data_IF_056289214101
#
_entry.id   IF_056289214101
#
_cell.length_a   1.000
_cell.length_b   1.000
_cell.length_c   1.000
_cell.angle_alpha   90.00
_cell.angle_beta   90.00
_cell.angle_gamma   90.00
#
_symmetry.space_group_name_H-M   'P 1'
#
loop_
_entity.id
_entity.type
_entity.pdbx_description
1 polymer ?
#
# COMPACT_ATOMS: atom_id res chain seq x y z
N UNK A 1 -8.01 -1.87 11.18
CA UNK A 1 -9.46 -1.53 10.17
C UNK A 1 -10.22 -2.51 9.72
N UNK A 2 -9.23 -3.48 8.53
CA UNK A 2 -9.76 -4.11 7.71
C UNK A 2 -10.01 -5.41 8.90
N UNK A 3 -9.13 -6.01 9.33
CA UNK A 3 -9.42 -7.44 10.43
C UNK A 3 -10.55 -6.97 11.54
N UNK A 4 -11.01 -5.75 12.05
CA UNK A 4 -11.54 -6.05 12.81
C UNK A 4 -13.19 -5.43 12.33
N UNK A 5 -13.16 -4.88 10.90
CA UNK A 5 -14.45 -5.42 9.98
C UNK A 5 -14.37 -6.91 9.62
N UNK A 6 -13.82 -7.68 9.54
CA UNK A 6 -13.84 -9.30 9.10
C UNK A 6 -14.65 -9.96 10.43
N UNK A 7 -14.10 -9.85 11.51
CA UNK A 7 -14.33 -10.13 12.97
C UNK A 7 -16.08 -9.59 13.20
N UNK A 8 -16.17 -8.27 13.33
CA UNK A 8 -17.48 -7.19 13.75
C UNK A 8 -18.82 -7.75 12.68
N UNK A 9 -18.47 -8.00 11.43
CA UNK A 9 -19.57 -8.75 10.36
C UNK A 9 -19.21 -9.71 10.37
N UNK A 10 -18.87 -11.01 11.01
CA UNK A 10 -18.94 -11.99 11.10
C UNK A 10 -18.97 -12.45 9.67
N UNK A 11 -17.84 -12.26 9.09
CA UNK A 11 -17.25 -12.67 7.19
C UNK A 11 -17.04 -14.02 7.08
N UNK A 12 -17.45 -14.83 6.16
CA UNK A 12 -16.87 -15.74 6.00
C UNK A 12 -15.42 -16.02 5.95
N UNK A 13 -14.92 -17.56 7.45
CA UNK A 13 -13.85 -17.68 6.93
C UNK A 13 -12.38 -18.15 5.68
N UNK A 14 -11.60 -17.49 5.92
CA UNK A 14 -10.79 -18.39 4.58
C UNK A 14 -9.95 -16.94 4.60
N UNK A 15 -8.72 -16.83 3.47
CA UNK A 15 -7.49 -16.36 2.93
C UNK A 15 -8.54 -14.79 2.20
N UNK A 16 -7.95 -13.92 2.96
CA UNK A 16 -8.34 -12.86 1.93
C UNK A 16 -6.65 -11.66 1.48
N UNK A 17 -6.46 -11.34 0.23
CA UNK A 17 -5.68 -10.86 -0.10
C UNK A 17 -5.99 -9.17 0.13
N UNK A 18 -5.09 -8.40 0.83
CA UNK A 18 -5.01 -6.68 1.14
C UNK A 18 -3.84 -6.21 0.96
N UNK A 19 -4.14 -5.11 0.66
CA UNK A 19 -3.13 -4.14 -0.08
C UNK A 19 -4.12 -3.18 0.11
N UNK A 20 -4.09 -1.54 -0.30
CA UNK A 20 -4.01 -0.33 -0.20
C UNK A 20 -4.52 -0.69 -1.63
N UNK A 21 -5.78 0.15 -2.37
CA UNK A 21 -5.85 -0.12 -3.55
C UNK A 21 -5.38 0.58 -4.50
N UNK A 22 -5.01 0.29 -5.68
CA UNK A 22 -4.44 1.22 -6.54
C UNK A 22 -5.35 1.40 -8.46
N UNK A 23 -5.74 2.63 -8.83
CA UNK A 23 -6.39 2.50 -9.70
C UNK A 23 -5.52 2.19 -11.16
N UNK A 24 -3.62 2.59 -11.21
CA UNK A 24 -3.08 1.97 -12.06
C UNK A 24 -2.09 1.13 -11.25
N UNK A 25 -1.27 0.23 -12.70
CA UNK A 25 -0.07 0.13 -11.93
C UNK A 25 1.19 0.62 -11.12
N UNK A 26 1.49 0.05 -10.05
CA UNK A 26 2.53 1.00 -9.15
C UNK A 26 4.08 0.19 -8.30
N UNK A 27 4.63 0.78 -8.92
CA UNK A 27 6.17 0.03 -8.80
C UNK A 27 6.69 0.71 -7.47
N UNK A 28 7.73 0.52 -6.71
CA UNK A 28 8.53 0.78 -5.81
C UNK A 28 9.15 2.31 -5.99
N UNK A 29 9.35 2.33 -7.15
CA UNK A 29 9.74 3.87 -7.73
C UNK A 29 8.54 4.89 -7.57
N UNK A 30 6.76 4.77 -8.39
CA UNK A 30 5.96 5.68 -7.68
C UNK A 30 6.13 5.78 -6.80
N UNK A 31 5.82 5.33 -5.62
CA UNK A 31 5.84 5.43 -4.45
C UNK A 31 7.11 5.87 -3.55
N UNK A 32 8.27 6.05 -3.86
CA UNK A 32 9.43 6.84 -3.78
C UNK A 32 9.14 8.48 -3.75
N UNK A 33 8.62 8.47 -5.33
CA UNK A 33 8.47 9.58 -5.61
C UNK A 33 7.18 9.99 -5.11
N UNK A 34 5.98 10.11 -4.89
CA UNK A 34 5.06 10.36 -3.67
C UNK A 34 5.38 10.49 -2.34
N UNK A 35 6.78 10.05 -1.84
CA UNK A 35 6.78 10.02 -0.79
C UNK A 35 7.40 10.87 -0.27
N UNK A 36 8.72 11.50 -1.47
CA UNK A 36 9.27 11.92 -1.97
C UNK A 36 9.42 13.47 -1.99
N UNK A 37 8.43 13.68 -2.83
CA UNK A 37 7.57 14.58 -3.71
C UNK A 37 7.94 16.46 -3.04
N UNK A 38 8.11 16.66 -1.74
CA UNK A 38 8.31 17.89 -1.08
C UNK A 38 9.41 17.75 -0.44
N UNK A 39 10.91 16.99 -1.09
CA UNK A 39 12.09 16.92 -0.42
C UNK A 39 13.23 17.47 -1.66
N UNK A 40 13.90 18.34 -1.62
CA UNK A 40 15.41 18.22 -2.61
C UNK A 40 15.64 17.40 -2.69
N UNK A 41 15.16 15.65 -3.46
CA UNK A 41 15.70 14.70 -3.79
C UNK A 41 15.33 14.34 -5.17
N UNK A 42 16.58 13.54 -5.56
CA UNK A 42 16.32 13.24 -7.62
C UNK A 42 16.20 11.71 -7.68
N UNK A 43 14.77 11.14 -7.55
CA UNK A 43 14.56 9.62 -7.32
C UNK A 43 15.20 9.19 -8.97
N UNK A 44 15.84 8.09 -8.64
CA UNK A 44 16.11 7.82 -10.05
C UNK A 44 15.19 6.11 -10.87
N UNK A 45 14.57 5.62 -11.24
CA UNK A 45 14.57 4.39 -12.03
C UNK A 45 15.34 3.42 -11.99
N UNK A 46 15.64 2.34 -11.53
CA UNK A 46 16.50 1.55 -11.32
C UNK A 46 16.20 -0.02 -11.52
N UNK A 47 16.58 -0.84 -12.73
CA UNK A 47 15.85 -2.01 -12.94
C UNK A 47 16.33 -3.32 -11.32
N UNK A 48 15.95 -4.25 -11.40
CA UNK A 48 16.53 -4.92 -10.33
C UNK A 48 17.45 -5.47 -10.44
N UNK A 49 17.98 -5.94 -11.88
CA UNK A 49 19.67 -6.39 -12.00
C UNK A 49 20.40 -5.38 -11.89
N UNK A 50 20.06 -4.20 -11.64
CA UNK A 50 20.99 -2.95 -10.85
C UNK A 50 21.59 -3.00 -9.37
N UNK A 51 20.67 -3.71 -9.05
CA UNK A 51 21.14 -4.10 -7.52
C UNK A 51 20.94 -5.52 -6.71
N UNK A 52 22.01 -6.67 -6.59
CA UNK A 52 21.69 -7.96 -6.80
C UNK A 52 21.07 -7.72 -5.23
N UNK A 53 19.98 -8.57 -4.66
CA UNK A 53 19.90 -8.76 -3.88
C UNK A 53 19.80 -10.94 -3.78
N UNK A 54 20.79 -11.08 -2.44
CA UNK A 54 20.24 -12.17 -1.74
C UNK A 54 19.39 -13.00 -2.02
N UNK A 55 17.95 -12.51 -1.98
CA UNK A 55 16.74 -13.24 -2.34
C UNK A 55 16.10 -12.39 -3.86
N UNK A 56 15.50 -13.19 -4.39
CA UNK A 56 14.62 -13.23 -5.41
C UNK A 56 13.49 -12.70 -5.05
N UNK A 57 12.96 -10.92 -5.45
CA UNK A 57 11.73 -10.49 -5.63
C UNK A 57 10.98 -10.81 -6.79
N UNK A 58 9.63 -11.16 -6.46
CA UNK A 58 8.82 -11.48 -7.32
C UNK A 58 8.60 -10.25 -8.09
N UNK A 59 8.63 -10.05 -9.79
CA UNK A 59 8.54 -8.97 -10.31
C UNK A 59 7.54 -8.57 -10.46
N UNK A 60 6.54 -9.44 -9.85
CA UNK A 60 5.01 -9.10 -10.19
C UNK A 60 4.14 -9.26 -8.42
N UNK A 61 4.10 -8.81 -7.80
CA UNK A 61 3.21 -9.01 -6.34
C UNK A 61 1.91 -7.99 -6.31
N UNK A 62 1.16 -7.66 -7.42
CA UNK A 62 0.32 -6.99 -7.15
C UNK A 62 -0.65 -8.33 -7.24
N UNK A 63 -1.97 -8.22 -6.07
CA UNK A 63 -2.94 -8.91 -5.28
C UNK A 63 -4.19 -8.24 -6.34
N UNK A 64 -5.05 -9.77 -6.49
CA UNK A 64 -6.50 -8.89 -6.46
C UNK A 64 -7.04 -8.96 -5.47
N UNK A 65 -7.55 -7.77 -5.65
CA UNK A 65 -8.75 -7.81 -3.80
C UNK A 65 -10.04 -7.57 -4.19
N UNK A 66 -10.52 -8.41 -5.18
CA UNK A 66 -11.96 -8.47 -5.28
C UNK A 66 -12.24 -9.15 -4.08
N UNK A 67 -11.91 -10.17 -3.80
CA UNK A 67 -12.59 -10.76 -2.21
C UNK A 67 -13.00 -10.17 -1.38
N UNK A 68 -11.67 -9.32 -1.33
CA UNK A 68 -11.79 -8.24 0.05
C UNK A 68 -13.12 -6.80 -0.22
N UNK A 69 -13.00 -6.02 -1.60
CA UNK A 69 -13.79 -5.44 -1.55
C UNK A 69 -15.30 -6.12 -1.89
N UNK A 70 -15.50 -7.34 -2.18
CA UNK A 70 -16.77 -8.23 -1.98
C UNK A 70 -17.32 -8.41 -0.55
N UNK A 71 -16.33 -7.84 0.50
CA UNK A 71 -16.90 -8.15 1.90
C UNK A 71 -18.02 -7.15 2.28
N UNK A 72 -17.58 -5.96 1.39
CA UNK A 72 -18.16 -4.64 1.28
C UNK A 72 -17.24 -3.63 2.41
N UNK A 73 -16.16 -4.22 2.65
CA UNK A 73 -15.35 -3.04 3.01
C UNK A 73 -14.33 -1.95 2.20
N UNK A 74 -14.52 -0.70 2.14
CA UNK A 74 -14.12 0.45 1.32
C UNK A 74 -12.55 0.08 1.41
N UNK A 75 -11.95 -0.15 0.75
CA UNK A 75 -10.10 -0.10 0.57
C UNK A 75 -9.42 0.77 0.16
N UNK A 76 -8.97 1.82 1.12
CA UNK A 76 -8.34 3.70 0.31
C UNK A 76 -7.36 2.95 -1.13
N UNK A 77 -7.19 4.22 -1.61
CA UNK A 77 -5.90 4.10 -2.55
C UNK A 77 -4.78 4.26 -1.75
N UNK A 78 -3.52 3.91 -2.06
CA UNK A 78 -2.38 3.61 -1.75
C UNK A 78 -1.74 5.56 -1.26
N UNK A 79 -2.43 6.34 -2.44
CA UNK A 79 -2.23 8.02 -2.33
C UNK A 79 -3.01 8.32 -0.72
N UNK A 80 -3.84 8.38 -0.77
CA UNK A 80 -5.11 8.71 0.36
C UNK A 80 -4.59 7.83 1.34
N UNK A 81 -4.27 6.84 1.69
CA UNK A 81 -3.61 6.19 2.34
C UNK A 81 -1.79 7.14 3.40
N UNK A 82 -1.45 7.22 2.24
CA UNK A 82 0.02 7.78 2.47
C UNK A 82 -0.68 9.16 2.98
N UNK A 83 -1.73 10.24 2.64
CA UNK A 83 -1.86 11.35 3.19
C UNK A 83 -2.53 11.34 4.46
N UNK A 84 -3.58 9.95 4.40
CA UNK A 84 -3.77 9.83 5.97
C UNK A 84 -2.48 9.53 7.17
N UNK A 85 -1.62 8.37 7.13
CA UNK A 85 -0.62 8.38 7.78
C UNK A 85 0.30 9.60 7.58
N UNK A 86 0.47 10.67 7.04
CA UNK A 86 1.42 11.73 7.40
C UNK A 86 0.15 12.76 7.79
N UNK A 87 -0.99 12.76 8.31
CA UNK A 87 -1.42 13.26 9.39
C UNK A 87 -2.11 12.68 10.61
N UNK A 88 -1.85 11.60 10.59
CA UNK A 88 -1.64 10.86 12.29
C UNK A 88 -0.60 10.95 12.45
N UNK A 89 1.03 11.04 12.08
CA UNK A 89 1.65 11.65 12.92
C UNK A 89 2.15 13.24 13.52
N UNK A 90 1.16 13.63 12.64
CA UNK A 90 1.07 15.28 13.40
C UNK A 90 0.77 15.61 14.46
N UNK A 91 -0.54 14.62 14.48
CA UNK A 91 -1.21 14.77 15.62
C UNK A 91 -0.10 14.11 16.85
N UNK A 92 0.51 12.86 16.96
CA UNK A 92 1.07 12.39 17.62
C UNK A 92 2.22 13.15 18.25
N UNK A 93 2.61 13.55 17.50
CA UNK A 93 3.40 15.23 18.34
C UNK A 93 3.47 16.40 18.40
N UNK A 94 1.71 16.22 18.59
CA UNK A 94 0.83 17.52 19.83
C UNK A 94 0.45 17.00 21.19
N UNK A 95 0.54 16.22 21.75
CA UNK A 95 -0.01 15.74 22.69
C UNK A 95 1.60 15.32 23.75
#
# INVERSE_FOLDING_TARGET
EFMTYLAENCKEFGYYHLSNDATEDTTWYDFAVEILKDTDVEIKPVDSSQFPAKAKRPLNSTMSLAKAKATGFVIPTWQDALKEFYKQEVKSDTN
#
